data_IF_462715110693
#
_entry.id   IF_462715110693
#
_cell.length_a   1.000
_cell.length_b   1.000
_cell.length_c   1.000
_cell.angle_alpha   90.00
_cell.angle_beta   90.00
_cell.angle_gamma   90.00
#
_symmetry.space_group_name_H-M   'P 1'
#
loop_
_entity.id
_entity.type
_entity.pdbx_description
1 polymer ?
#
# COMPACT_ATOMS: atom_id res chain seq x y z
N UNK A 1 -5.66 12.43 15.96
CA UNK A 1 -4.81 13.28 15.53
C UNK A 1 -4.03 12.46 14.26
N UNK A 2 -4.37 13.44 13.37
CA UNK A 2 -3.47 12.77 11.84
C UNK A 2 -2.45 13.15 11.46
N UNK A 3 -1.77 11.47 11.62
CA UNK A 3 -0.41 11.26 10.96
C UNK A 3 -0.20 11.99 10.14
N UNK A 4 0.91 13.02 9.53
CA UNK A 4 1.44 13.65 8.45
C UNK A 4 1.39 12.47 7.51
N UNK A 5 1.60 12.74 6.49
CA UNK A 5 2.05 11.72 5.46
C UNK A 5 3.92 12.75 5.28
N UNK A 6 4.91 11.82 4.91
CA UNK A 6 5.21 12.28 4.07
C UNK A 6 5.22 12.10 2.25
N UNK A 7 5.13 13.28 2.02
CA UNK A 7 5.65 13.34 0.67
C UNK A 7 6.56 13.64 -0.44
N UNK A 8 7.89 12.93 0.42
CA UNK A 8 9.39 12.56 -0.22
C UNK A 8 8.75 11.44 -1.43
N UNK A 9 7.68 10.81 -1.32
CA UNK A 9 7.61 10.34 -2.89
C UNK A 9 6.69 10.24 -3.50
N UNK A 10 7.45 10.78 -4.59
CA UNK A 10 6.48 11.78 -6.01
C UNK A 10 5.03 10.91 -6.66
N UNK A 11 5.03 9.20 -6.08
CA UNK A 11 4.12 8.70 -6.39
C UNK A 11 2.82 8.50 -5.39
N UNK A 12 3.29 8.34 -4.16
CA UNK A 12 2.99 8.19 -3.32
C UNK A 12 2.58 8.73 -1.89
N UNK A 13 1.86 8.98 -1.10
CA UNK A 13 1.39 9.55 0.30
C UNK A 13 2.22 8.55 1.23
N UNK A 14 3.13 8.66 2.00
CA UNK A 14 3.47 7.64 3.13
C UNK A 14 3.44 7.72 4.46
N UNK A 15 2.39 6.89 5.02
CA UNK A 15 2.47 6.61 6.44
C UNK A 15 2.80 5.86 7.21
N UNK A 16 3.38 6.15 8.48
CA UNK A 16 4.27 5.20 9.17
C UNK A 16 3.43 4.73 10.09
N UNK A 17 4.02 3.18 10.70
CA UNK A 17 3.41 2.87 11.43
C UNK A 17 1.41 2.94 11.10
N UNK A 18 1.21 2.46 10.01
CA UNK A 18 -0.51 2.17 9.36
C UNK A 18 -0.73 1.28 9.28
N UNK A 19 -1.52 0.69 9.08
CA UNK A 19 -2.36 -0.93 8.01
C UNK A 19 -3.39 -0.20 7.26
N UNK A 20 -3.84 -0.44 6.39
CA UNK A 20 -5.29 -0.36 5.49
C UNK A 20 -5.99 -1.70 6.49
N UNK A 21 -7.81 -1.18 6.95
CA UNK A 21 -8.03 -1.93 7.49
C UNK A 21 -9.48 -2.20 6.33
N UNK A 22 -10.68 -2.76 6.76
CA UNK A 22 -11.96 -3.11 6.06
C UNK A 22 -11.45 -3.56 4.38
N UNK A 23 -10.24 -3.75 4.04
CA UNK A 23 -10.04 -4.20 2.90
C UNK A 23 -8.77 -5.37 2.58
N UNK A 24 -8.90 -5.85 1.56
CA UNK A 24 -8.65 -7.16 1.44
C UNK A 24 -7.66 -7.06 0.07
N UNK A 25 -6.35 -7.54 0.57
CA UNK A 25 -5.47 -6.80 -0.53
C UNK A 25 -6.02 -8.34 -2.00
N UNK A 26 -5.52 -7.76 -3.08
CA UNK A 26 -5.82 -8.26 -4.35
C UNK A 26 -4.75 -9.31 -4.32
N UNK A 27 -3.22 -8.72 -3.86
CA UNK A 27 -2.09 -9.43 -4.46
C UNK A 27 -1.42 -9.30 -3.04
N UNK A 28 -0.35 -10.08 -2.31
CA UNK A 28 0.41 -10.67 -1.43
C UNK A 28 1.66 -10.99 -1.52
N UNK A 29 2.34 -10.16 -1.89
CA UNK A 29 4.14 -11.42 -1.74
C UNK A 29 4.92 -10.80 -0.53
N UNK A 30 5.20 -12.30 -0.11
CA UNK A 30 6.27 -12.12 1.01
C UNK A 30 7.80 -12.06 0.19
N UNK A 31 8.91 -12.06 1.24
CA UNK A 31 10.27 -11.56 1.00
C UNK A 31 10.74 -10.72 -0.29
N UNK A 32 10.17 -9.64 -0.54
CA UNK A 32 10.54 -8.68 -1.18
C UNK A 32 10.98 -7.42 -0.32
N UNK A 33 11.63 -6.37 -1.15
CA UNK A 33 12.16 -5.39 -0.67
C UNK A 33 10.59 -4.26 -0.69
N UNK A 34 10.80 -3.14 -0.10
CA UNK A 34 9.87 -2.03 -0.61
C UNK A 34 9.79 -1.24 -1.57
N UNK A 35 11.14 -0.92 -2.43
CA UNK A 35 11.65 -0.70 -3.35
C UNK A 35 11.02 -1.54 -4.50
N UNK A 36 11.16 -3.18 -4.12
CA UNK A 36 10.37 -3.85 -5.22
C UNK A 36 8.64 -3.82 -5.17
N UNK A 37 8.35 -3.84 -4.36
CA UNK A 37 6.91 -3.68 -4.03
C UNK A 37 6.41 -2.53 -4.14
N UNK A 38 6.85 -1.34 -4.47
CA UNK A 38 6.57 -0.54 -4.70
C UNK A 38 6.74 -0.17 -6.47
N UNK A 39 7.86 -0.61 -7.39
CA UNK A 39 7.82 -0.57 -8.39
C UNK A 39 6.86 -1.76 -8.77
N UNK A 40 6.13 -3.19 -8.02
CA UNK A 40 5.36 -4.08 -8.37
C UNK A 40 3.68 -3.39 -8.53
N UNK A 41 3.66 -2.33 -7.69
CA UNK A 41 2.11 -1.64 -7.52
C UNK A 41 2.29 -0.48 -8.69
N UNK A 42 3.49 0.19 -8.95
CA UNK A 42 3.72 1.21 -10.08
C UNK A 42 3.77 0.42 -11.59
N UNK A 43 3.47 -0.74 -11.47
CA UNK A 43 3.78 -1.66 -12.95
C UNK A 43 2.30 -2.81 -12.82
N UNK A 44 1.66 -3.07 -11.75
CA UNK A 44 0.94 -4.02 -11.85
C UNK A 44 -1.16 -3.33 -12.49
N UNK A 45 -0.77 -3.36 -13.50
CA UNK A 45 -2.33 -2.93 -14.37
C UNK A 45 -2.70 -3.87 -14.81
N UNK A 46 -3.24 -4.80 -14.01
CA UNK A 46 -3.64 -6.32 -14.17
C UNK A 46 -4.90 -5.80 -14.75
N UNK A 47 -5.06 -5.84 -15.54
CA UNK A 47 -6.73 -6.13 -16.08
C UNK A 47 -7.61 -5.12 -15.64
N UNK A 48 -8.42 -5.41 -15.09
CA UNK A 48 -9.03 -5.05 -14.22
C UNK A 48 -9.36 -4.21 -12.88
N UNK A 49 -7.17 -4.57 -11.87
CA UNK A 49 -6.73 -3.84 -10.88
C UNK A 49 -5.86 -3.26 -11.06
N UNK A 50 -5.74 -2.35 -11.37
CA UNK A 50 -4.73 -1.47 -11.24
C UNK A 50 -4.27 -0.83 -10.00
N UNK A 51 -3.21 -0.78 -9.27
CA UNK A 51 -2.54 -0.70 -7.84
C UNK A 51 -2.62 0.84 -7.61
N UNK A 52 -3.02 0.69 -6.35
CA UNK A 52 -3.39 2.40 -6.00
C UNK A 52 -3.13 2.47 -4.23
N UNK A 53 -2.66 1.46 -3.95
CA UNK A 53 -2.09 1.81 -2.39
C UNK A 53 -1.57 0.47 -2.46
N UNK A 54 -0.02 0.34 -1.36
CA UNK A 54 0.51 -1.08 -0.89
C UNK A 54 0.28 -0.52 0.65
N UNK A 55 0.33 -1.68 1.16
CA UNK A 55 0.98 -1.84 2.60
C UNK A 55 2.40 -2.80 2.99
N UNK A 56 3.44 -2.29 3.45
CA UNK A 56 4.66 -2.94 3.42
C UNK A 56 5.09 -3.09 4.89
N UNK A 57 5.35 -4.38 5.39
CA UNK A 57 5.74 -4.94 6.62
C UNK A 57 7.16 -5.04 6.53
N UNK A 58 8.36 -4.30 7.36
CA UNK A 58 9.25 -4.12 7.46
C UNK A 58 10.45 -5.40 7.82
N UNK A 59 9.21 -6.14 8.74
CA UNK A 59 9.50 -6.78 9.72
C UNK A 59 9.55 -8.33 9.02
N UNK A 60 8.27 -8.82 8.85
CA UNK A 60 8.03 -9.61 7.91
C UNK A 60 8.57 -9.35 6.27
N UNK A 61 8.94 -8.53 6.00
CA UNK A 61 9.14 -8.30 4.43
C UNK A 61 7.82 -8.83 3.42
N UNK A 62 6.69 -8.12 4.09
CA UNK A 62 5.81 -8.45 3.07
C UNK A 62 5.05 -7.35 2.27
N UNK A 63 4.89 -7.62 1.06
CA UNK A 63 3.72 -6.31 0.40
C UNK A 63 2.72 -6.69 0.26
N UNK A 64 1.58 -5.90 0.38
CA UNK A 64 0.30 -5.93 0.34
C UNK A 64 0.01 -4.70 -0.36
N UNK A 65 -0.78 -5.44 -1.76
CA UNK A 65 -0.83 -4.63 -3.13
C UNK A 65 -2.61 -4.18 -2.53
N UNK A 66 -3.27 -3.38 -3.01
CA UNK A 66 -4.42 -2.73 -3.32
C UNK A 66 -5.27 -2.11 -4.70
N UNK A 67 -6.00 -2.65 -5.10
CA UNK A 67 -6.94 -1.63 -6.26
C UNK A 67 -7.78 -0.72 -6.09
N UNK A 68 -7.26 -0.07 -4.96
CA UNK A 68 -8.09 1.34 -4.07
C UNK A 68 -7.36 2.02 -3.12
N UNK A 69 -7.53 3.30 -2.88
CA UNK A 69 -6.45 4.08 -1.75
C UNK A 69 -7.45 4.18 -0.82
N UNK A 70 -5.99 3.91 0.15
CA UNK A 70 -6.85 3.50 1.01
C UNK A 70 -7.42 4.31 2.54
N UNK A 71 -7.41 5.65 1.94
CA UNK A 71 -8.44 6.79 2.57
C UNK A 71 -9.81 6.83 1.90
N UNK A 72 -10.16 5.66 1.18
CA UNK A 72 -11.11 6.10 0.88
C UNK A 72 -12.08 4.56 0.70
N UNK A 73 -13.21 5.16 1.08
CA UNK A 73 -14.34 3.95 1.80
C UNK A 73 -14.73 3.20 0.73
N UNK A 74 -14.57 1.30 0.94
CA UNK A 74 -15.02 1.05 2.35
C UNK A 74 -13.41 0.74 2.88
N UNK A 75 -12.65 1.32 2.45
CA UNK A 75 -11.07 0.99 3.17
C UNK A 75 -11.10 2.49 4.21
N UNK A 76 -10.40 2.45 5.50
CA UNK A 76 -10.01 3.00 6.25
C UNK A 76 -8.69 3.09 6.99
N UNK A 77 -8.26 4.48 6.86
CA UNK A 77 -6.94 3.86 7.71
C UNK A 77 -7.01 4.11 9.37
N UNK A 78 -6.46 2.84 9.81
CA UNK A 78 -6.52 2.78 11.04
C UNK A 78 -4.31 2.79 11.46
N UNK A 79 -4.85 3.99 12.35
CA UNK A 79 -3.91 4.60 13.07
C UNK A 79 -3.37 3.77 14.36
#
# INVERSE_FOLDING_TARGET
MTALPDLSDPCFRRYINSIIINAQPYERRSSISLVNCKIQCLRSQVGHYTCRSFVYDNINQVCDLFAHVGDLAPARWLL
#
